data_IF_380678615944
#
_entry.id   IF_380678615944
#
_cell.length_a   1.000
_cell.length_b   1.000
_cell.length_c   1.000
_cell.angle_alpha   90.00
_cell.angle_beta   90.00
_cell.angle_gamma   90.00
#
_symmetry.space_group_name_H-M   'P 1'
#
loop_
_entity.id
_entity.type
_entity.pdbx_description
1 polymer ?
#
# COMPACT_ATOMS: atom_id res chain seq x y z
N UNK A 1 83.31 -4.92 32.11
CA UNK A 1 82.97 -5.72 33.08
C UNK A 1 81.81 -5.01 34.18
N UNK A 2 80.99 -6.12 34.06
CA UNK A 2 80.32 -6.98 34.08
C UNK A 2 78.75 -6.70 33.92
N UNK A 3 78.30 -8.02 32.34
CA UNK A 3 77.36 -9.11 32.99
C UNK A 3 76.59 -8.92 32.69
N UNK A 4 75.66 -9.14 32.06
CA UNK A 4 73.81 -9.80 32.07
C UNK A 4 73.66 -10.66 33.75
N UNK A 5 72.20 -10.47 34.06
CA UNK A 5 71.28 -11.40 34.21
C UNK A 5 70.03 -11.54 33.51
N UNK A 6 70.11 -12.80 33.72
CA UNK A 6 68.75 -13.12 32.61
C UNK A 6 68.11 -14.40 33.75
N UNK A 7 67.13 -14.60 33.31
CA UNK A 7 66.00 -15.84 33.21
C UNK A 7 65.66 -16.32 34.97
N UNK A 8 64.41 -16.51 34.74
CA UNK A 8 63.91 -17.95 35.08
C UNK A 8 62.65 -17.54 34.96
N UNK A 9 61.66 -18.15 34.27
CA UNK A 9 60.89 -19.49 34.28
C UNK A 9 59.67 -19.28 34.20
N UNK A 10 58.32 -19.42 33.16
CA UNK A 10 56.87 -19.68 32.82
C UNK A 10 57.02 -21.04 33.96
N UNK A 11 55.97 -21.29 34.54
CA UNK A 11 54.80 -21.97 33.49
C UNK A 11 52.92 -21.65 34.01
N UNK A 12 52.24 -21.95 33.03
CA UNK A 12 50.93 -23.13 33.61
C UNK A 12 49.58 -22.07 33.78
N UNK A 13 48.87 -22.08 32.35
CA UNK A 13 47.82 -22.39 32.35
C UNK A 13 46.38 -22.37 32.99
N UNK A 14 45.41 -21.17 32.60
CA UNK A 14 44.29 -21.78 32.27
C UNK A 14 43.14 -20.41 31.44
N UNK A 15 43.07 -20.68 30.31
CA UNK A 15 41.96 -20.14 29.42
C UNK A 15 41.41 -20.21 29.94
N UNK A 16 40.20 -19.23 30.29
CA UNK A 16 38.61 -19.43 30.29
C UNK A 16 38.26 -18.30 29.60
N UNK A 17 38.17 -18.41 28.21
CA UNK A 17 37.37 -17.40 27.51
C UNK A 17 35.85 -17.61 28.26
N UNK A 18 34.92 -16.84 28.58
CA UNK A 18 33.30 -16.59 29.00
C UNK A 18 33.04 -15.49 28.47
N UNK A 19 32.44 -15.50 27.27
CA UNK A 19 31.02 -16.07 26.62
C UNK A 19 30.58 -15.00 26.59
N UNK A 20 29.75 -14.92 25.48
CA UNK A 20 28.46 -14.26 25.19
C UNK A 20 27.90 -13.58 25.90
N UNK A 21 27.71 -12.60 26.49
CA UNK A 21 26.20 -12.58 27.13
C UNK A 21 25.26 -11.40 26.03
N UNK A 22 25.04 -11.84 25.00
CA UNK A 22 23.66 -11.68 24.46
C UNK A 22 22.21 -12.45 25.19
N UNK A 23 21.78 -11.21 25.36
CA UNK A 23 20.50 -11.22 25.91
C UNK A 23 19.62 -11.26 25.05
N UNK A 24 19.22 -13.17 24.46
CA UNK A 24 18.46 -13.30 23.77
C UNK A 24 17.18 -13.02 23.57
N UNK A 25 16.84 -11.84 22.92
CA UNK A 25 15.35 -10.84 22.58
C UNK A 25 14.75 -12.41 22.20
N UNK A 26 13.70 -13.20 22.99
CA UNK A 26 12.99 -14.33 22.62
C UNK A 26 12.47 -13.91 21.09
N UNK A 27 12.80 -14.65 20.15
CA UNK A 27 12.44 -14.78 18.53
C UNK A 27 10.96 -14.35 18.79
N UNK A 28 10.27 -13.17 18.54
CA UNK A 28 8.88 -13.48 18.14
C UNK A 28 8.78 -14.55 16.96
N UNK A 29 7.61 -15.41 16.77
CA UNK A 29 7.79 -16.80 15.88
C UNK A 29 7.75 -15.50 14.40
N UNK A 30 8.47 -15.97 13.49
CA UNK A 30 8.45 -15.52 12.81
C UNK A 30 7.46 -16.62 11.92
N UNK A 31 5.92 -16.18 11.28
CA UNK A 31 5.26 -17.25 10.92
C UNK A 31 5.40 -17.42 9.69
N UNK A 32 6.29 -18.13 9.83
CA UNK A 32 6.99 -19.44 8.40
C UNK A 32 5.41 -19.79 8.00
N UNK A 33 4.59 -19.12 7.12
CA UNK A 33 3.44 -19.22 5.77
C UNK A 33 4.32 -19.76 5.12
N UNK A 34 4.81 -20.42 5.07
CA UNK A 34 5.33 -21.27 3.73
C UNK A 34 3.55 -21.05 3.25
N UNK A 35 3.96 -20.25 1.36
CA UNK A 35 3.47 -19.92 0.55
C UNK A 35 3.33 -21.33 -0.37
N UNK A 36 2.08 -22.16 0.05
CA UNK A 36 1.65 -22.97 -0.78
C UNK A 36 0.90 -22.48 -1.87
N UNK A 37 1.65 -22.13 -3.19
CA UNK A 37 1.30 -22.18 -4.45
C UNK A 37 -0.16 -23.46 -4.60
N UNK A 38 -1.05 -23.10 -4.18
CA UNK A 38 -2.11 -23.94 -4.49
C UNK A 38 -2.44 -23.06 -6.31
N UNK A 39 -2.42 -23.87 -7.12
CA UNK A 39 -3.36 -23.56 -8.13
C UNK A 39 -4.35 -23.29 -8.38
N UNK A 40 -5.38 -23.45 -7.76
CA UNK A 40 -6.83 -23.64 -7.64
C UNK A 40 -7.42 -22.84 -6.44
N UNK A 41 -6.52 -21.41 -5.85
CA UNK A 41 -6.83 -20.54 -5.43
C UNK A 41 -8.39 -19.96 -6.00
N UNK A 42 -9.57 -20.52 -5.30
CA UNK A 42 -11.00 -19.82 -5.27
C UNK A 42 -10.40 -18.11 -4.88
N UNK A 43 -10.91 -16.53 -5.47
CA UNK A 43 -10.30 -15.92 -5.27
C UNK A 43 -11.18 -15.01 -4.44
N UNK A 44 -11.96 -15.58 -4.16
CA UNK A 44 -13.04 -15.23 -3.28
C UNK A 44 -13.03 -15.33 -1.82
N UNK A 45 -13.08 -16.45 -1.82
CA UNK A 45 -12.80 -16.58 -0.01
C UNK A 45 -11.59 -16.22 0.70
N UNK A 46 -10.73 -16.85 -0.44
CA UNK A 46 -9.20 -15.99 -0.20
C UNK A 46 -9.19 -14.18 -0.12
N UNK A 47 -10.18 -13.20 -0.57
CA UNK A 47 -10.03 -11.92 -0.65
C UNK A 47 -10.63 -11.75 0.73
N UNK A 48 -11.89 -12.64 0.78
CA UNK A 48 -12.53 -12.91 2.13
C UNK A 48 -11.99 -12.84 3.82
N UNK A 49 -10.89 -13.65 3.14
CA UNK A 49 -10.00 -14.21 4.76
C UNK A 49 -8.70 -13.07 4.79
N UNK A 50 -8.49 -12.65 3.47
CA UNK A 50 -7.54 -11.45 3.54
C UNK A 50 -8.24 -10.01 4.48
N UNK A 51 -9.37 -9.49 3.77
CA UNK A 51 -9.92 -8.37 3.96
C UNK A 51 -10.59 -7.96 5.65
N UNK A 52 -11.18 -9.68 6.20
CA UNK A 52 -11.37 -9.85 7.38
C UNK A 52 -10.03 -9.79 8.65
N UNK A 53 -9.12 -10.17 8.32
CA UNK A 53 -7.72 -10.59 9.25
C UNK A 53 -6.45 -8.97 8.56
N UNK A 54 -7.03 -8.01 8.14
CA UNK A 54 -6.59 -7.08 7.98
C UNK A 54 -6.05 -6.19 8.58
N UNK A 55 -4.35 -5.88 9.33
CA UNK A 55 -3.78 -5.40 10.06
C UNK A 55 -4.75 -3.89 9.53
N UNK A 56 -4.73 -2.86 10.95
CA UNK A 56 -5.05 -1.72 10.90
C UNK A 56 -4.07 -1.12 10.45
N UNK A 57 -3.06 -1.10 10.42
CA UNK A 57 -1.73 -0.28 10.13
C UNK A 57 -0.86 -0.78 8.83
N UNK A 58 -1.17 -2.16 8.40
CA UNK A 58 -0.94 -2.95 7.18
C UNK A 58 -0.17 -2.66 6.12
N UNK A 59 -0.54 -1.26 5.45
CA UNK A 59 -0.16 -0.44 4.42
C UNK A 59 0.24 0.71 4.53
N UNK A 60 0.06 1.48 6.11
CA UNK A 60 0.41 2.64 6.36
C UNK A 60 1.91 2.99 6.57
N UNK A 61 2.44 4.34 6.61
CA UNK A 61 3.70 4.61 6.85
C UNK A 61 3.34 5.97 7.10
N UNK A 62 3.58 6.56 8.44
CA UNK A 62 3.99 7.81 8.84
C UNK A 62 4.58 8.75 8.39
N UNK A 63 4.90 9.91 8.23
CA UNK A 63 5.87 11.00 7.45
C UNK A 63 7.10 11.00 8.04
N UNK A 64 6.74 10.73 9.69
CA UNK A 64 8.43 10.61 10.83
C UNK A 64 9.21 9.14 10.09
N UNK A 65 8.32 8.14 10.00
CA UNK A 65 8.97 6.98 10.20
C UNK A 65 9.25 7.18 8.87
N UNK A 66 9.20 7.43 7.61
CA UNK A 66 10.06 7.81 6.22
C UNK A 66 11.19 8.34 6.49
N UNK A 67 10.93 9.24 7.50
CA UNK A 67 12.22 10.33 7.47
C UNK A 67 13.30 9.50 8.08
N UNK A 68 12.94 8.60 9.53
CA UNK A 68 13.53 7.58 9.97
C UNK A 68 14.46 6.91 9.35
N UNK A 69 13.32 5.72 8.65
CA UNK A 69 13.80 4.64 8.06
C UNK A 69 14.76 4.59 7.01
N UNK A 70 14.66 5.92 5.97
CA UNK A 70 14.83 6.46 4.72
C UNK A 70 14.59 5.12 3.92
N UNK A 71 13.19 4.70 3.73
CA UNK A 71 13.04 3.66 2.98
C UNK A 71 13.51 4.16 1.04
N UNK A 72 13.40 3.33 0.31
CA UNK A 72 13.18 3.34 -1.22
C UNK A 72 11.67 3.94 -1.33
N UNK A 73 11.54 5.14 -1.69
CA UNK A 73 10.29 5.73 -2.27
C UNK A 73 10.12 6.18 -3.60
N UNK A 74 8.71 5.38 -4.42
CA UNK A 74 8.40 5.88 -5.38
C UNK A 74 7.36 6.80 -5.28
N UNK A 75 6.86 7.94 -6.18
CA UNK A 75 6.06 8.95 -6.63
C UNK A 75 5.41 7.99 -7.57
N UNK A 76 4.44 7.66 -7.45
CA UNK A 76 2.97 7.54 -8.46
C UNK A 76 2.54 8.26 -9.19
N UNK A 77 2.74 9.76 -9.13
CA UNK A 77 1.84 11.20 -10.07
C UNK A 77 2.91 11.17 -11.29
N UNK A 78 2.02 12.19 -11.48
CA UNK A 78 2.48 11.77 -13.23
C UNK A 78 3.52 13.35 -12.67
N UNK A 79 4.40 12.95 -14.04
CA UNK A 79 5.87 13.94 -13.93
C UNK A 79 5.67 15.57 -13.62
N UNK A 80 4.53 15.88 -14.01
CA UNK A 80 4.13 17.53 -13.79
C UNK A 80 4.10 17.61 -12.49
N UNK A 81 3.43 16.98 -12.03
CA UNK A 81 3.09 16.77 -10.13
C UNK A 81 4.50 16.93 -9.41
N UNK A 82 5.29 15.64 -10.04
CA UNK A 82 6.66 15.05 -9.64
C UNK A 82 7.12 16.44 -9.66
N UNK A 83 7.23 17.07 -10.61
CA UNK A 83 8.42 18.41 -10.97
C UNK A 83 8.36 19.77 -10.34
N UNK A 84 7.07 19.43 -9.39
CA UNK A 84 6.41 20.80 -8.64
C UNK A 84 6.88 20.80 -7.19
N UNK A 85 7.21 19.82 -6.98
CA UNK A 85 8.01 19.32 -5.66
C UNK A 85 7.59 17.64 -5.15
N UNK A 86 8.83 16.76 -4.69
CA UNK A 86 8.64 15.72 -4.34
C UNK A 86 9.73 15.10 -3.38
N UNK A 87 9.76 14.55 -2.79
CA UNK A 87 10.62 13.62 -1.29
C UNK A 87 11.79 13.64 -1.67
N UNK A 88 12.70 13.87 -0.72
CA UNK A 88 14.06 13.38 -1.65
C UNK A 88 14.71 12.13 -1.77
N UNK A 89 15.42 12.38 -2.98
CA UNK A 89 15.66 10.18 -2.74
C UNK A 89 14.40 9.53 -3.57
N UNK A 90 13.09 10.06 -3.94
CA UNK A 90 12.25 9.51 -4.36
C UNK A 90 12.26 9.66 -5.91
N UNK A 91 11.60 8.33 -6.63
CA UNK A 91 11.99 7.95 -8.12
C UNK A 91 10.80 8.18 -8.58
N UNK A 92 10.42 9.04 -9.84
CA UNK A 92 9.23 8.92 -10.41
C UNK A 92 8.98 7.85 -11.47
N UNK A 93 7.87 7.37 -10.99
CA UNK A 93 7.37 5.96 -11.72
C UNK A 93 6.15 5.84 -11.89
N UNK A 94 5.40 6.72 -12.58
CA UNK A 94 3.64 7.21 -12.49
C UNK A 94 2.85 5.54 -12.75
N UNK A 95 1.97 5.95 -12.09
CA UNK A 95 0.88 4.35 -11.73
C UNK A 95 0.84 3.46 -12.71
N UNK A 96 0.25 4.43 -14.07
CA UNK A 96 -0.14 3.33 -15.29
C UNK A 96 1.34 2.53 -15.72
N UNK A 97 1.89 2.70 -15.46
CA UNK A 97 3.73 2.57 -15.95
C UNK A 97 4.52 1.67 -15.11
N UNK A 98 3.82 1.42 -13.93
CA UNK A 98 4.83 0.51 -12.32
C UNK A 98 5.30 -0.28 -13.13
N UNK A 99 4.05 -1.55 -14.01
CA UNK A 99 4.64 -2.85 -14.33
C UNK A 99 5.58 -2.77 -15.36
N UNK A 100 5.72 -1.80 -15.75
CA UNK A 100 7.15 -1.87 -17.03
C UNK A 100 8.03 -0.92 -16.84
N UNK A 101 8.64 -0.81 -15.38
CA UNK A 101 9.29 -0.12 -14.61
C UNK A 101 9.58 -0.91 -13.46
N UNK A 102 9.66 -1.73 -13.13
CA UNK A 102 10.17 -2.84 -12.44
C UNK A 102 11.86 -2.57 -12.00
N UNK A 103 12.44 -2.50 -13.59
CA UNK A 103 13.93 -2.52 -13.68
C UNK A 103 14.58 -1.31 -12.69
N UNK A 104 13.38 -0.49 -12.29
CA UNK A 104 13.99 1.07 -11.72
C UNK A 104 13.94 0.12 -9.89
N UNK A 105 13.11 -0.36 -9.32
CA UNK A 105 12.85 -0.56 -8.25
C UNK A 105 13.64 -1.98 -7.53
N UNK A 106 14.40 -1.72 -6.30
CA UNK A 106 15.30 -2.18 -5.33
C UNK A 106 14.92 -3.85 -5.33
N UNK A 107 15.91 -4.96 -4.85
CA UNK A 107 15.23 -5.88 -3.93
C UNK A 107 13.86 -6.12 -3.95
N UNK A 108 13.67 -7.26 -4.06
CA UNK A 108 12.12 -7.31 -3.28
C UNK A 108 12.28 -7.59 -1.66
N UNK A 109 13.24 -7.90 -0.96
CA UNK A 109 13.27 -7.44 0.45
C UNK A 109 13.52 -6.30 0.98
N UNK A 110 13.49 -5.49 0.31
CA UNK A 110 13.57 -3.95 0.56
C UNK A 110 12.71 -3.31 0.63
N UNK A 111 11.90 -2.40 1.81
CA UNK A 111 10.96 -1.46 2.62
C UNK A 111 10.85 -0.53 1.13
N UNK A 112 9.61 -0.21 0.77
CA UNK A 112 9.16 0.71 -0.62
C UNK A 112 7.88 1.26 0.40
N UNK A 113 7.99 2.41 -0.49
CA UNK A 113 7.27 3.58 0.17
C UNK A 113 6.36 4.18 -1.35
N UNK A 114 5.35 3.82 -1.43
CA UNK A 114 4.72 4.55 -2.44
C UNK A 114 4.03 5.70 -2.17
N UNK A 115 4.28 6.65 -2.96
CA UNK A 115 3.66 8.25 -2.74
C UNK A 115 2.99 8.77 -3.69
N UNK A 116 1.69 8.78 -3.41
CA UNK A 116 1.15 10.11 -4.42
C UNK A 116 0.62 11.43 -4.00
N UNK A 117 -0.41 12.24 -4.40
CA UNK A 117 -0.88 13.20 -3.62
C UNK A 117 -1.42 13.09 -2.59
N UNK A 118 -2.58 11.96 -2.63
CA UNK A 118 -3.41 12.19 -1.26
C UNK A 118 -3.52 11.21 -0.69
N UNK A 119 -3.22 9.97 -1.38
CA UNK A 119 -3.02 8.30 -0.47
C UNK A 119 -3.43 7.61 -1.47
N UNK A 120 -4.62 7.76 -2.66
CA UNK A 120 -5.53 7.13 -3.68
C UNK A 120 -4.48 5.82 -4.34
N UNK A 121 -3.82 6.44 -5.25
CA UNK A 121 -2.99 6.15 -6.43
C UNK A 121 -2.34 5.56 -5.77
N UNK A 122 -1.33 6.20 -4.79
CA UNK A 122 -0.13 5.01 -4.07
C UNK A 122 -0.72 3.53 -3.13
N UNK A 123 -1.98 4.00 -2.63
CA UNK A 123 -2.57 2.56 -2.60
C UNK A 123 -2.93 1.37 -3.47
N UNK A 124 -3.44 1.71 -4.88
CA UNK A 124 -3.07 0.89 -5.62
C UNK A 124 -1.88 0.65 -6.28
N UNK A 125 -1.00 1.62 -6.55
CA UNK A 125 0.70 1.30 -6.82
C UNK A 125 0.85 0.21 -5.82
N UNK A 126 0.73 0.40 -4.57
CA UNK A 126 1.67 -0.54 -3.15
C UNK A 126 0.59 -1.71 -3.66
N UNK A 127 -0.59 -1.98 -3.93
CA UNK A 127 -1.18 -3.22 -3.81
C UNK A 127 -0.41 -4.03 -4.89
N UNK A 128 -0.52 -3.73 -6.09
CA UNK A 128 -0.34 -3.70 -7.35
C UNK A 128 1.38 -4.08 -7.07
N UNK A 129 2.63 -3.82 -6.55
CA UNK A 129 3.55 -3.92 -5.75
C UNK A 129 3.62 -5.54 -5.08
N UNK A 130 2.58 -5.30 -4.19
CA UNK A 130 2.81 -6.38 -3.32
C UNK A 130 2.43 -7.87 -3.87
N UNK A 131 1.13 -7.45 -4.71
CA UNK A 131 1.13 -8.82 -6.21
C UNK A 131 1.82 -9.33 -6.57
N UNK A 132 2.99 -8.69 -7.27
CA UNK A 132 4.16 -8.85 -7.50
C UNK A 132 5.62 -9.50 -6.91
N UNK A 133 4.74 -9.48 -5.36
CA UNK A 133 6.17 -9.88 -4.73
C UNK A 133 6.81 -9.20 -3.74
N UNK A 134 6.70 -7.86 -3.52
CA UNK A 134 6.74 -6.67 -3.12
C UNK A 134 6.30 -6.59 -1.81
N UNK A 135 6.26 -7.66 -0.65
CA UNK A 135 5.80 -7.89 0.56
C UNK A 135 5.41 -6.62 1.42
N UNK A 136 6.56 -5.73 1.33
CA UNK A 136 7.26 -4.65 2.39
C UNK A 136 6.82 -3.22 1.51
N UNK A 137 6.03 -3.78 0.44
CA UNK A 137 6.07 -2.23 -0.04
C UNK A 137 4.38 -1.16 0.83
N UNK A 138 4.55 -0.48 1.05
CA UNK A 138 3.78 0.81 2.40
C UNK A 138 3.14 2.08 0.99
N UNK A 139 2.20 2.48 1.15
CA UNK A 139 1.58 3.81 1.02
C UNK A 139 2.27 4.67 2.71
N UNK A 140 2.68 5.97 2.17
CA UNK A 140 2.86 7.26 2.58
C UNK A 140 1.30 7.66 3.07
N UNK A 141 0.99 7.47 4.40
CA UNK A 141 0.00 8.36 5.07
C UNK A 141 -0.04 9.49 4.54
N UNK A 142 -1.70 9.99 4.01
CA UNK A 142 -1.81 10.96 3.14
C UNK A 142 -1.21 11.50 2.40
N UNK A 143 -0.32 10.90 1.50
CA UNK A 143 0.44 11.45 0.19
C UNK A 143 1.35 12.45 0.48
N UNK A 144 1.62 13.11 -0.62
CA UNK A 144 2.72 14.65 -0.60
C UNK A 144 1.74 15.66 0.29
N UNK A 145 0.92 15.72 0.19
CA UNK A 145 -0.28 16.62 0.84
C UNK A 145 -0.08 16.81 2.74
N UNK A 146 0.23 14.99 2.98
CA UNK A 146 0.52 14.81 4.81
C UNK A 146 2.45 15.47 4.75
N UNK A 147 2.65 15.40 3.97
CA UNK A 147 4.22 15.47 3.76
C UNK A 147 4.12 16.89 4.08
N UNK A 148 3.79 17.93 3.20
CA UNK A 148 3.84 18.76 3.15
C UNK A 148 3.03 19.72 4.24
N UNK A 149 2.05 19.43 4.96
CA UNK A 149 1.23 19.90 6.05
C UNK A 149 2.44 19.83 7.28
N UNK A 150 3.04 18.26 7.13
CA UNK A 150 3.92 18.57 8.27
C UNK A 150 5.40 19.39 8.15
N UNK A 151 5.60 20.22 7.45
CA UNK A 151 6.89 20.60 6.63
C UNK A 151 8.05 20.43 6.60
N UNK A 152 7.79 18.73 6.02
CA UNK A 152 8.90 18.27 5.57
C UNK A 152 9.44 18.92 4.33
N UNK A 153 10.60 18.41 4.05
CA UNK A 153 11.57 19.28 2.87
C UNK A 153 11.10 18.27 2.18
N UNK A 154 11.26 19.48 0.62
CA UNK A 154 10.78 19.03 -0.78
C UNK A 154 12.14 19.57 -1.89
N UNK A 155 11.96 18.74 -2.98
CA UNK A 155 13.09 19.05 -3.80
C UNK A 155 12.61 19.10 -5.31
N UNK A 156 12.50 19.75 -6.18
CA UNK A 156 11.80 19.61 -7.59
C UNK A 156 12.99 19.75 -8.68
N UNK A 157 14.42 19.06 -8.75
CA UNK A 157 15.25 18.63 -9.28
C UNK A 157 15.25 17.34 -9.79
N UNK A 158 14.54 16.94 -10.94
CA UNK A 158 14.24 15.59 -10.74
C UNK A 158 15.80 14.31 -10.90
N UNK A 159 15.32 13.34 -10.53
CA UNK A 159 16.57 12.21 -9.91
C UNK A 159 16.13 11.25 -11.42
N UNK A 160 17.01 10.73 -12.49
CA UNK A 160 16.73 9.80 -13.01
C UNK A 160 16.47 8.44 -12.28
N UNK A 161 15.45 7.85 -12.94
CA UNK A 161 15.33 6.63 -12.28
C UNK A 161 16.61 5.55 -12.02
N UNK A 162 16.98 5.04 -10.98
CA UNK A 162 17.86 3.95 -11.39
C UNK A 162 18.23 2.76 -12.44
N UNK A 163 18.59 2.24 -12.94
CA UNK A 163 18.61 0.75 -13.81
C UNK A 163 19.26 -0.09 -12.61
N UNK A 164 18.49 -0.60 -12.49
CA UNK A 164 18.63 -1.72 -11.40
C UNK A 164 17.98 -3.72 -12.36
N UNK A 165 18.87 -4.53 -12.10
CA UNK A 165 18.54 -5.37 -12.61
C UNK A 165 17.06 -5.77 -12.45
N UNK A 166 16.09 -6.42 -13.51
CA UNK A 166 14.60 -6.60 -13.38
C UNK A 166 14.98 -7.64 -12.62
N UNK A 167 13.90 -7.54 -11.58
CA UNK A 167 13.49 -8.75 -10.56
C UNK A 167 13.43 -10.03 -10.96
N UNK A 168 14.22 -11.20 -10.41
CA UNK A 168 14.13 -12.10 -11.24
C UNK A 168 13.12 -13.31 -10.93
N UNK A 169 12.22 -12.67 -10.12
CA UNK A 169 11.00 -13.80 -9.21
C UNK A 169 9.67 -12.99 -9.23
N UNK A 170 9.43 -12.16 -10.59
CA UNK A 170 7.74 -12.02 -10.94
C UNK A 170 7.15 -12.92 -11.39
N UNK A 171 6.47 -12.77 -11.67
CA UNK A 171 5.52 -13.70 -12.39
C UNK A 171 4.97 -13.13 -13.42
N UNK A 172 5.35 -13.86 -14.48
CA UNK A 172 5.43 -12.57 -15.99
C UNK A 172 3.57 -12.98 -16.50
N UNK A 173 3.01 -13.94 -16.09
CA UNK A 173 1.07 -13.71 -16.17
C UNK A 173 0.82 -12.90 -15.07
N UNK A 174 1.03 -12.48 -13.88
CA UNK A 174 0.51 -11.62 -12.91
C UNK A 174 0.92 -10.22 -13.71
N UNK A 175 2.06 -10.21 -14.01
CA UNK A 175 2.51 -8.88 -14.34
C UNK A 175 1.52 -8.38 -15.39
N UNK A 176 1.49 -9.55 -16.70
CA UNK A 176 0.95 -9.40 -17.69
C UNK A 176 -0.61 -8.85 -17.31
N UNK A 177 -1.35 -9.33 -16.91
CA UNK A 177 -2.55 -8.67 -16.17
C UNK A 177 -2.78 -7.57 -15.54
N UNK A 178 -1.45 -7.04 -14.89
CA UNK A 178 -1.40 -5.87 -14.43
C UNK A 178 -1.49 -4.80 -15.34
N UNK A 179 -0.61 -5.16 -16.37
CA UNK A 179 -0.15 -4.09 -16.94
C UNK A 179 -1.23 -4.25 -17.80
N UNK A 180 -1.95 -5.00 -18.16
CA UNK A 180 -3.44 -4.94 -19.09
C UNK A 180 -4.18 -3.88 -18.51
N UNK A 181 -4.23 -4.42 -17.40
CA UNK A 181 -5.58 -3.51 -16.24
C UNK A 181 -4.76 -1.55 -16.06
N UNK A 182 -3.91 -1.59 -16.14
CA UNK A 182 -3.47 -0.55 -16.00
C UNK A 182 -3.51 0.34 -17.26
N UNK A 183 -3.40 -0.28 -18.23
CA UNK A 183 -3.28 0.08 -19.94
C UNK A 183 -4.70 0.53 -20.37
N UNK A 184 -5.38 -0.63 -19.98
CA UNK A 184 -6.87 -0.73 -20.93
C UNK A 184 -8.52 -0.40 -19.83
N UNK A 185 -8.31 -0.74 -18.80
CA UNK A 185 -9.41 -0.98 -17.76
C UNK A 185 -9.60 0.73 -17.18
N UNK A 186 -8.28 0.96 -16.42
CA UNK A 186 -8.45 2.52 -15.95
C UNK A 186 -8.59 4.04 -16.81
N UNK A 187 -10.37 4.42 -17.11
CA UNK A 187 -9.88 5.61 -17.94
C UNK A 187 -8.86 6.37 -16.83
N UNK A 188 -9.36 7.90 -18.04
CA UNK A 188 -7.42 9.12 -17.45
C UNK A 188 -8.62 9.27 -16.03
N UNK A 189 -9.65 8.84 -15.73
CA UNK A 189 -10.64 9.48 -14.68
C UNK A 189 -11.15 8.61 -13.69
N UNK A 190 -10.96 7.39 -13.85
CA UNK A 190 -10.68 6.23 -13.17
C UNK A 190 -11.46 6.63 -11.84
N UNK A 191 -12.34 6.22 -11.23
CA UNK A 191 -12.05 5.66 -9.91
C UNK A 191 -12.49 7.20 -8.63
N UNK A 192 -12.58 8.54 -9.29
CA UNK A 192 -13.14 9.61 -8.87
C UNK A 192 -14.09 10.36 -9.52
N UNK A 193 -15.25 10.67 -8.47
CA UNK A 193 -15.86 11.91 -8.99
C UNK A 193 -15.74 12.67 -7.89
N UNK A 194 -15.64 14.37 -8.19
CA UNK A 194 -15.99 14.90 -7.44
C UNK A 194 -17.06 15.29 -7.01
N UNK A 195 -16.93 16.15 -6.20
CA UNK A 195 -18.15 16.67 -5.26
C UNK A 195 -19.41 17.30 -5.95
N UNK A 196 -19.11 17.96 -6.92
CA UNK A 196 -20.22 18.43 -8.18
C UNK A 196 -20.62 17.36 -8.90
N UNK A 197 -19.49 16.37 -9.77
CA UNK A 197 -20.21 15.51 -10.35
C UNK A 197 -20.93 14.15 -9.35
N UNK A 198 -20.51 14.38 -7.77
CA UNK A 198 -21.42 13.59 -6.88
C UNK A 198 -22.86 13.81 -6.84
N UNK A 199 -22.89 15.12 -6.75
CA UNK A 199 -24.20 15.53 -6.70
C UNK A 199 -24.75 16.51 -7.83
N UNK A 200 -24.76 15.94 -8.78
CA UNK A 200 -25.04 16.11 -10.51
C UNK A 200 -26.15 15.06 -10.74
N UNK A 201 -25.85 13.91 -9.99
CA UNK A 201 -27.18 12.53 -9.98
C UNK A 201 -27.93 13.03 -8.74
N UNK A 202 -29.10 13.55 -9.53
CA UNK A 202 -30.45 14.11 -8.96
C UNK A 202 -30.64 13.06 -7.34
N UNK A 203 -30.46 11.85 -7.95
CA UNK A 203 -30.81 10.63 -7.25
C UNK A 203 -29.74 10.04 -6.03
N UNK A 204 -28.95 10.86 -5.75
CA UNK A 204 -27.98 10.78 -4.91
C UNK A 204 -28.07 12.18 -3.59
N UNK A 205 -28.87 13.29 -4.10
CA UNK A 205 -29.40 14.36 -3.13
C UNK A 205 -29.77 13.98 -1.82
N UNK A 206 -28.97 14.94 -0.76
CA UNK A 206 -29.76 15.04 0.69
C UNK A 206 -31.19 14.91 1.00
N UNK A 207 -31.68 13.95 1.53
CA UNK A 207 -33.08 13.78 1.78
C UNK A 207 -33.78 15.27 2.10
N UNK A 208 -34.51 15.86 1.60
CA UNK A 208 -35.83 16.61 2.07
C UNK A 208 -37.06 15.76 2.47
N UNK A 209 -36.89 15.19 3.78
CA UNK A 209 -37.73 14.31 4.29
C UNK A 209 -38.51 13.72 3.55
N UNK A 210 -37.53 11.74 3.91
CA UNK A 210 -38.59 10.38 3.76
C UNK A 210 -37.20 9.64 3.77
N UNK A 211 -37.29 9.22 4.74
CA UNK A 211 -36.97 7.57 5.12
C UNK A 211 -36.66 6.63 4.14
N UNK A 212 -35.74 6.58 3.15
CA UNK A 212 -35.45 5.51 2.10
C UNK A 212 -35.51 3.77 2.77
N UNK A 213 -36.12 2.92 2.45
CA UNK A 213 -36.43 1.92 2.62
C UNK A 213 -35.25 1.36 1.62
N UNK A 214 -35.03 0.17 2.58
CA UNK A 214 -33.74 -0.79 1.80
C UNK A 214 -33.83 -1.76 0.65
N UNK A 215 -35.40 -1.98 0.41
CA UNK A 215 -36.24 -2.75 -0.45
C UNK A 215 -36.50 -2.50 -2.39
N UNK A 216 -35.95 -1.15 -2.44
CA UNK A 216 -35.63 -0.73 -3.54
C UNK A 216 -34.79 0.50 -4.44
N UNK A 217 -33.62 -1.10 -4.55
CA UNK A 217 -32.99 -0.71 -5.65
C UNK A 217 -33.25 -0.40 -6.72
N UNK A 218 -33.57 0.66 -7.64
CA UNK A 218 -34.06 0.55 -8.81
C UNK A 218 -32.81 0.71 -9.38
N UNK A 219 -33.22 0.31 -10.72
CA UNK A 219 -31.74 -0.66 -11.82
C UNK A 219 -31.79 1.05 -12.66
N UNK A 220 -29.90 1.23 -12.46
CA UNK A 220 -29.53 2.15 -13.42
C UNK A 220 -29.00 3.36 -12.14
N UNK A 221 -29.38 3.57 -11.03
CA UNK A 221 -29.32 4.69 -9.77
C UNK A 221 -27.67 4.39 -8.68
N UNK A 222 -26.88 5.62 -8.94
CA UNK A 222 -25.94 5.55 -8.58
C UNK A 222 -26.11 4.84 -6.85
N UNK A 223 -25.14 4.28 -6.16
CA UNK A 223 -25.05 4.13 -4.84
C UNK A 223 -23.52 4.21 -3.94
N UNK A 224 -23.45 5.13 -3.11
CA UNK A 224 -22.39 5.74 -2.27
C UNK A 224 -22.08 4.70 -1.00
N UNK A 225 -21.01 3.48 -1.07
CA UNK A 225 -20.23 2.75 -0.51
C UNK A 225 -19.45 3.61 0.33
N UNK A 226 -19.90 3.93 1.49
CA UNK A 226 -18.99 4.86 2.40
C UNK A 226 -17.87 3.06 3.27
N UNK A 227 -16.41 2.82 2.89
CA UNK A 227 -16.07 1.81 3.67
C UNK A 227 -15.13 1.95 5.19
N UNK A 228 -15.66 3.10 5.39
CA UNK A 228 -14.87 3.99 6.74
C UNK A 228 -15.38 2.99 7.89
N UNK A 229 -15.16 3.24 9.73
CA UNK A 229 -15.76 2.69 10.27
C UNK A 229 -16.81 3.47 10.75
N UNK A 230 -18.11 3.41 11.18
CA UNK A 230 -19.00 3.30 11.96
C UNK A 230 -19.01 4.52 12.54
N UNK A 231 -18.41 4.79 13.40
CA UNK A 231 -17.90 6.02 13.84
C UNK A 231 -17.37 7.18 12.80
N UNK A 232 -16.47 7.02 12.01
CA UNK A 232 -15.97 8.25 10.77
C UNK A 232 -16.97 8.17 9.87
N UNK A 233 -18.40 7.34 9.70
CA UNK A 233 -19.45 7.57 8.80
C UNK A 233 -20.77 8.32 9.46
N UNK A 234 -20.47 8.08 11.10
CA UNK A 234 -21.48 9.10 12.02
C UNK A 234 -21.10 10.58 11.47
N UNK A 235 -19.76 10.75 11.71
CA UNK A 235 -19.41 12.29 11.61
C UNK A 235 -19.19 12.97 9.87
N UNK A 236 -19.37 11.94 9.19
CA UNK A 236 -19.25 12.26 7.94
C UNK A 236 -20.68 12.98 7.19
N UNK A 237 -20.74 13.88 6.45
CA UNK A 237 -22.02 14.39 5.60
C UNK A 237 -22.07 13.44 4.61
N UNK A 238 -21.78 12.19 4.67
CA UNK A 238 -22.45 11.70 3.36
C UNK A 238 -23.52 10.77 3.94
N UNK A 239 -23.30 10.74 5.02
CA UNK A 239 -25.24 9.83 5.63
C UNK A 239 -26.25 10.85 5.32
N UNK A 240 -26.16 12.04 4.96
CA UNK A 240 -27.32 12.56 4.69
C UNK A 240 -27.64 12.41 3.45
N UNK A 241 -27.13 11.68 2.25
CA UNK A 241 -27.45 11.42 1.22
C UNK A 241 -28.13 9.96 1.18
N UNK A 242 -29.35 10.34 0.56
CA UNK A 242 -30.60 8.94 0.45
C UNK A 242 -30.07 8.00 -0.05
N UNK A 243 -29.21 7.63 -0.53
CA UNK A 243 -28.23 6.23 -1.29
C UNK A 243 -26.86 6.16 -0.53
N UNK A 244 -26.47 6.47 0.42
CA UNK A 244 -25.56 6.26 0.96
C UNK A 244 -25.47 4.87 2.03
N UNK A 245 -24.70 4.29 1.76
CA UNK A 245 -24.76 2.91 3.04
C UNK A 245 -22.95 2.88 3.62
N UNK A 246 -22.55 2.90 5.15
CA UNK A 246 -21.39 2.28 5.39
C UNK A 246 -21.23 0.85 5.48
N UNK A 247 -20.64 0.33 4.40
CA UNK A 247 -20.12 -0.53 4.70
C UNK A 247 -18.35 -0.74 5.15
N UNK A 248 -18.05 -1.09 6.28
CA UNK A 248 -17.13 -1.35 6.55
C UNK A 248 -15.81 -2.00 5.53
N UNK A 249 -14.75 -1.65 5.67
CA UNK A 249 -13.82 -2.18 4.47
C UNK A 249 -14.06 -3.61 4.73
N UNK A 250 -13.84 -4.14 5.67
CA UNK A 250 -13.85 -5.71 6.17
C UNK A 250 -14.77 -5.87 5.65
N UNK A 251 -15.80 -6.10 5.86
CA UNK A 251 -17.11 -6.20 5.77
C UNK A 251 -17.88 -6.04 4.47
N UNK A 252 -17.07 -5.44 3.55
CA UNK A 252 -17.25 -5.09 2.03
C UNK A 252 -18.00 -6.49 0.94
N UNK A 253 -16.49 -7.52 1.02
CA UNK A 253 -16.82 -9.13 0.63
C UNK A 253 -18.48 -9.35 0.75
N UNK A 254 -18.59 -9.60 2.24
CA UNK A 254 -20.49 -10.20 2.32
C UNK A 254 -21.37 -8.93 1.95
N UNK A 255 -20.97 -7.84 2.14
CA UNK A 255 -21.89 -7.04 1.84
C UNK A 255 -22.48 -7.08 0.14
N UNK A 256 -20.84 -6.81 -0.50
CA UNK A 256 -21.42 -6.82 -2.19
C UNK A 256 -22.09 -8.20 -2.60
N UNK A 257 -22.08 -9.62 -1.91
CA UNK A 257 -22.80 -10.98 -2.40
C UNK A 257 -24.22 -10.15 -1.98
N UNK A 258 -24.64 -9.47 -1.24
CA UNK A 258 -26.38 -9.60 -0.97
C UNK A 258 -26.54 -7.87 -2.02
N UNK A 259 -25.70 -7.34 -2.14
CA UNK A 259 -26.46 -6.07 -3.52
C UNK A 259 -26.55 -6.67 -4.35
N UNK A 260 -27.59 -6.12 -4.87
CA UNK A 260 -28.16 -6.44 -6.96
C UNK A 260 -27.44 -5.44 -7.40
N UNK A 261 -25.86 -5.94 -7.64
CA UNK A 261 -24.90 -5.28 -8.62
C UNK A 261 -25.91 -6.17 -9.78
N UNK A 262 -25.57 -5.55 -11.07
CA UNK A 262 -25.79 -6.64 -12.41
C UNK A 262 -24.64 -7.11 -12.62
N UNK A 263 -24.66 -8.21 -13.14
CA UNK A 263 -23.66 -9.03 -13.71
C UNK A 263 -22.63 -8.37 -13.80
N UNK A 264 -21.58 -9.48 -13.39
CA UNK A 264 -19.79 -9.86 -14.00
C UNK A 264 -19.62 -8.54 -14.90
N UNK A 265 -18.71 -7.79 -14.64
CA UNK A 265 -17.53 -7.01 -15.60
C UNK A 265 -17.28 -8.71 -16.28
N UNK A 266 -17.46 -8.52 -17.28
CA UNK A 266 -17.44 -9.52 -18.33
C UNK A 266 -15.68 -9.42 -18.89
N UNK A 267 -14.83 -9.68 -17.96
CA UNK A 267 -13.22 -9.74 -18.34
C UNK A 267 -12.71 -10.56 -19.66
N UNK A 268 -13.23 -11.09 -20.37
CA UNK A 268 -13.34 -11.30 -21.58
C UNK A 268 -12.36 -10.90 -22.99
#
# INVERSE_FOLDING_TARGET
MLKNIGFLLFPLFLLFASGCGNVAQPASPTPTVEAQRNPNIDMQPALREFLANLPADWHLVASQEVVRASPFIIDVRQPDEYRKGFIAGAINIPLRTITRNLQSLPGMDKDIVVVCDTGHRSAVGMAILQMLGYKRAKTLDGGMQSWQTAKLPIVTEPIPPPRSAQPSNVNPKIQAMLDYYLAHTLPYDWGIIDADGLTADQKLLPSSSAEAQPETYDQGASLIIDVNTPAEFGESSLKDFQRAINVPLRELPDALDRMPLQETIDWA
#
